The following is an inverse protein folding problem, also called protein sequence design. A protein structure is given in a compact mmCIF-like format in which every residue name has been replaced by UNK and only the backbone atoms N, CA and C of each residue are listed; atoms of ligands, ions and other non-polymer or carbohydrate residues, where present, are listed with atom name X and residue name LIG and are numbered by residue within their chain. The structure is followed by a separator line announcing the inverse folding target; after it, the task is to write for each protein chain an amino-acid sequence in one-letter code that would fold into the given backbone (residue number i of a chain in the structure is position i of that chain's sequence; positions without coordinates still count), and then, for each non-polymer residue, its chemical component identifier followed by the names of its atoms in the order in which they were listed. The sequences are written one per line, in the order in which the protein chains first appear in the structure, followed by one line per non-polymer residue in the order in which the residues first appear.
data_IF_792632671961
#
_entry.id   IF_792632671961
#
_cell.length_a   1.000
_cell.length_b   1.000
_cell.length_c   1.000
_cell.angle_alpha   90.00
_cell.angle_beta   90.00
_cell.angle_gamma   90.00
#
_symmetry.space_group_name_H-M   'P 1'
#
loop_
_entity.id
_entity.type
_entity.pdbx_description
1 polymer ?
#
# COMPACT_ATOMS: atom_id res chain seq x y z
N UNK A 1 -5.11 -18.49 14.00
CA UNK A 1 -5.57 -18.00 15.05
C UNK A 1 -6.46 -17.25 14.21
N UNK A 2 -7.11 -16.69 15.08
CA UNK A 2 -8.16 -15.23 14.42
C UNK A 2 -7.09 -14.06 14.42
N UNK A 3 -7.19 -13.09 13.79
CA UNK A 3 -6.23 -12.15 13.76
C UNK A 3 -7.01 -10.59 15.09
N UNK A 4 -8.04 -10.95 15.46
CA UNK A 4 -8.37 -10.33 16.74
C UNK A 4 -7.64 -10.63 17.96
N UNK A 5 -7.39 -11.99 17.91
CA UNK A 5 -7.00 -13.27 19.52
C UNK A 5 -5.16 -13.03 19.38
N UNK A 6 -4.73 -12.19 18.78
CA UNK A 6 -3.35 -11.58 18.52
C UNK A 6 -2.80 -11.54 19.89
N UNK A 7 -1.81 -12.17 20.39
CA UNK A 7 -0.70 -12.15 22.18
C UNK A 7 0.61 -11.07 21.68
N UNK A 8 0.74 -10.90 20.39
CA UNK A 8 1.33 -9.73 20.40
C UNK A 8 1.19 -8.84 21.04
N UNK A 9 2.39 -8.13 21.15
CA UNK A 9 1.86 -6.00 21.85
C UNK A 9 1.78 -5.40 21.09
N UNK A 10 1.05 -4.85 21.00
CA UNK A 10 1.21 -3.02 20.34
C UNK A 10 2.59 -2.39 20.47
N UNK A 11 2.94 -1.99 19.40
CA UNK A 11 4.31 -0.76 19.29
C UNK A 11 4.13 -0.39 18.27
N UNK A 12 4.79 1.06 18.72
CA UNK A 12 4.52 2.48 17.80
C UNK A 12 5.53 2.37 16.44
N UNK A 13 5.46 2.23 15.53
CA UNK A 13 6.46 2.64 14.07
C UNK A 13 5.71 3.56 13.38
N UNK A 14 6.67 3.86 12.89
CA UNK A 14 6.37 5.03 11.94
C UNK A 14 6.17 4.50 10.36
N UNK A 15 4.69 4.55 9.46
CA UNK A 15 3.97 3.95 8.28
C UNK A 15 4.19 5.13 7.49
N UNK A 16 4.26 4.99 6.29
CA UNK A 16 3.81 6.05 4.95
C UNK A 16 2.26 5.26 4.93
N UNK A 17 1.64 7.05 5.08
CA UNK A 17 0.21 7.02 4.27
C UNK A 17 0.26 8.06 3.94
N UNK A 18 -1.35 8.09 2.96
CA UNK A 18 -1.09 9.30 1.85
C UNK A 18 -2.00 10.37 3.17
N UNK A 19 -1.59 11.65 3.13
CA UNK A 19 -2.22 12.56 3.72
C UNK A 19 -3.50 13.02 4.01
N UNK A 20 -3.84 13.55 4.48
CA UNK A 20 -5.74 14.36 4.60
C UNK A 20 -5.38 15.41 3.23
N UNK A 21 -6.89 16.08 3.20
CA UNK A 21 -7.07 17.26 2.81
C UNK A 21 -6.49 17.54 1.32
N UNK A 22 -6.14 19.00 1.39
CA UNK A 22 -4.71 19.20 0.85
C UNK A 22 -3.65 18.51 0.28
N UNK A 23 -3.69 17.47 0.98
CA UNK A 23 -2.15 16.58 0.95
C UNK A 23 -2.57 15.06 0.79
N UNK A 24 -4.09 14.91 0.09
CA UNK A 24 -4.67 13.74 0.18
C UNK A 24 -3.66 12.56 -0.76
N UNK A 25 -2.88 13.54 -1.90
CA UNK A 25 -1.85 13.03 -2.81
C UNK A 25 -0.29 13.06 -2.31
N UNK A 26 0.11 13.18 -1.18
CA UNK A 26 1.25 13.15 -1.06
C UNK A 26 1.82 11.87 0.31
N UNK A 27 2.31 10.98 -0.09
CA UNK A 27 3.11 9.63 1.24
C UNK A 27 3.61 10.74 2.10
N UNK A 28 3.22 10.22 3.77
CA UNK A 28 3.93 11.04 4.22
C UNK A 28 4.27 9.77 5.57
N UNK A 29 5.51 10.13 6.27
CA UNK A 29 5.66 9.00 7.48
C UNK A 29 4.44 9.79 8.87
N UNK A 30 3.72 8.82 9.08
CA UNK A 30 2.89 8.97 10.62
C UNK A 30 3.14 7.58 11.49
N UNK A 31 3.23 7.88 12.39
CA UNK A 31 3.03 7.25 14.02
C UNK A 31 1.68 6.59 14.32
N UNK A 32 2.34 5.18 14.37
CA UNK A 32 0.80 4.10 14.03
C UNK A 32 1.36 3.19 15.47
N UNK A 33 0.34 2.91 16.37
CA UNK A 33 0.38 1.47 16.58
C UNK A 33 -0.03 0.40 16.01
N UNK A 34 0.70 -0.64 15.86
CA UNK A 34 0.62 -2.06 14.80
C UNK A 34 1.11 -2.98 16.02
N UNK A 35 0.32 -4.11 15.85
CA UNK A 35 0.55 -5.39 16.08
C UNK A 35 0.94 -6.50 15.15
N UNK A 36 2.43 -7.03 15.31
CA UNK A 36 2.09 -8.00 14.65
C UNK A 36 1.60 -9.12 14.45
N UNK A 37 1.37 -9.75 13.29
CA UNK A 37 0.43 -10.52 12.96
C UNK A 37 0.75 -11.80 12.24
N UNK A 38 2.08 -11.81 11.63
CA UNK A 38 3.43 -12.67 11.73
C UNK A 38 4.28 -12.42 10.13
N UNK A 39 5.17 -12.40 10.49
CA UNK A 39 6.33 -11.94 9.40
C UNK A 39 6.33 -10.86 8.89
N UNK A 40 6.43 -9.72 7.79
CA UNK A 40 6.63 -8.34 7.93
C UNK A 40 4.87 -7.67 7.85
N UNK A 41 3.95 -8.68 8.31
CA UNK A 41 2.70 -8.12 8.30
C UNK A 41 2.38 -7.94 9.38
N UNK A 42 2.07 -6.25 10.20
CA UNK A 42 1.27 -5.95 11.00
C UNK A 42 -0.13 -5.28 10.88
N UNK A 43 -0.96 -5.50 11.79
CA UNK A 43 -2.72 -4.57 11.56
C UNK A 43 -2.41 -3.57 12.74
N UNK A 44 -3.12 -2.65 12.24
CA UNK A 44 -3.40 -1.22 13.12
C UNK A 44 -4.67 -1.47 14.45
N UNK A 45 -4.92 -1.24 15.14
CA UNK A 45 -6.22 -0.88 16.22
C UNK A 45 -7.69 -1.24 15.57
N UNK A 46 -8.08 -2.32 16.04
CA UNK A 46 -9.09 -2.24 15.30
C UNK A 46 -10.46 -1.12 15.55
N UNK A 47 -11.35 -0.93 14.68
CA UNK A 47 -12.37 -0.03 14.55
C UNK A 47 -13.69 -0.26 14.20
N UNK A 48 -14.78 0.02 14.85
CA UNK A 48 -16.19 -0.42 14.17
C UNK A 48 -16.60 0.61 13.57
N UNK A 49 -17.03 0.39 12.41
CA UNK A 49 -17.57 1.24 11.27
C UNK A 49 -18.84 1.65 11.51
N UNK A 50 -19.48 2.30 10.54
CA UNK A 50 -20.72 3.13 10.99
C UNK A 50 -22.32 1.85 10.69
N UNK A 51 -21.38 0.71 10.30
CA UNK A 51 -22.36 -0.41 10.02
C UNK A 51 -22.47 -1.87 10.86
N UNK A 52 -21.36 -1.18 12.14
CA UNK A 52 -21.20 -2.21 13.14
C UNK A 52 -20.00 -3.56 12.28
N UNK A 53 -19.32 -2.78 11.32
CA UNK A 53 -18.39 -4.00 10.52
C UNK A 53 -17.60 -3.50 11.48
N UNK A 54 -16.83 -4.57 12.13
CA UNK A 54 -15.02 -4.45 12.16
C UNK A 54 -14.11 -4.38 11.48
N UNK A 55 -12.79 -3.53 11.36
CA UNK A 55 -12.15 -3.25 10.27
C UNK A 55 -11.06 -2.75 10.97
N UNK A 56 -9.68 -2.86 10.58
CA UNK A 56 -8.10 -2.32 10.67
C UNK A 56 -7.46 -2.02 9.86
N UNK A 57 -6.28 -0.83 9.43
CA UNK A 57 -5.34 -0.77 8.57
C UNK A 57 -4.44 -2.24 8.67
N UNK A 58 -3.77 -2.96 7.43
CA UNK A 58 -3.01 -3.82 7.65
C UNK A 58 -1.30 -2.40 6.90
N UNK A 59 -0.77 -3.17 7.44
CA UNK A 59 0.76 -2.49 7.18
C UNK A 59 1.91 -3.61 6.90
N UNK A 60 2.59 -3.35 5.87
CA UNK A 60 4.23 -4.56 5.49
C UNK A 60 5.10 -3.44 6.18
N UNK A 61 6.06 -3.85 7.16
CA UNK A 61 7.04 -3.95 7.80
C UNK A 61 8.26 -4.88 7.11
N UNK A 62 9.27 -4.16 6.70
CA UNK A 62 10.53 -4.79 6.20
C UNK A 62 11.40 -4.95 7.35
N UNK A 63 12.24 -6.05 7.59
CA UNK A 63 13.67 -5.48 8.35
C UNK A 63 14.14 -4.86 7.58
N UNK A 64 15.59 -4.24 8.55
CA UNK A 64 16.00 -2.82 7.88
C UNK A 64 15.58 -1.82 7.40
N UNK A 65 14.14 -1.76 6.65
CA UNK A 65 13.46 -0.29 6.73
C UNK A 65 12.85 0.32 7.65
N UNK A 66 13.53 1.60 7.61
CA UNK A 66 12.76 2.21 9.36
C UNK A 66 11.50 2.60 9.05
N UNK A 67 10.60 3.02 7.77
CA UNK A 67 9.17 3.44 8.03
C UNK A 67 8.55 2.32 7.04
N UNK A 68 7.54 1.83 7.64
CA UNK A 68 6.67 0.72 6.88
C UNK A 68 5.62 1.27 5.91
N UNK A 69 4.98 0.74 5.07
CA UNK A 69 3.99 0.82 4.03
C UNK A 69 2.58 0.75 4.69
N UNK A 70 1.66 1.23 4.63
CA UNK A 70 -0.15 1.10 4.43
C UNK A 70 -0.17 0.01 3.22
N UNK A 71 -0.59 -1.44 3.32
CA UNK A 71 -0.62 -2.52 2.60
C UNK A 71 -2.19 -2.00 1.94
N UNK A 72 -3.09 -2.56 3.17
CA UNK A 72 -4.55 -2.61 2.78
C UNK A 72 -5.01 -1.47 4.12
N UNK A 73 -5.90 -0.42 3.48
CA UNK A 73 -6.94 0.19 4.54
C UNK A 73 -8.34 -0.39 4.63
N UNK A 74 -8.29 -0.17 6.01
CA UNK A 74 -10.38 -0.45 5.89
C UNK A 74 -10.50 -2.07 5.77
N UNK A 75 -9.26 -3.04 5.70
CA UNK A 75 -9.42 -4.34 5.86
C UNK A 75 -10.88 -4.79 6.77
N UNK A 76 -11.90 -4.95 6.43
CA UNK A 76 -12.86 -6.18 6.88
C UNK A 76 -12.52 -7.31 7.44
N UNK A 77 -12.97 -7.17 8.73
CA UNK A 77 -12.42 -8.49 9.83
C UNK A 77 -14.00 -9.17 10.05
N UNK A 78 -13.46 -10.18 9.53
CA UNK A 78 -15.13 -11.22 9.34
C UNK A 78 -14.04 -12.78 10.36
N UNK A 79 -14.76 -13.84 10.55
CA UNK A 79 -14.35 -15.09 10.74
C UNK A 79 -13.26 -15.59 10.12
N UNK A 80 -13.19 -15.87 8.76
CA UNK A 80 -12.15 -15.88 7.79
C UNK A 80 -11.08 -15.03 7.77
N UNK A 81 -10.72 -13.71 8.16
CA UNK A 81 -9.11 -13.36 8.48
C UNK A 81 -8.85 -13.99 9.69
N UNK A 82 -7.69 -14.82 9.33
CA UNK A 82 -7.16 -15.46 10.22
C UNK A 82 -5.29 -15.11 9.85
N UNK A 83 -4.95 -15.11 11.10
CA UNK A 83 -3.04 -14.88 10.92
C UNK A 83 -2.65 -16.11 9.32
N UNK A 84 -2.92 -17.05 9.10
CA UNK A 84 -2.63 -17.85 8.51
C UNK A 84 -3.48 -17.70 6.59
N UNK A 85 -4.78 -17.38 7.02
CA UNK A 85 -5.19 -16.67 5.62
C UNK A 85 -4.49 -15.21 5.17
N UNK A 86 -4.20 -14.51 5.52
CA UNK A 86 -2.82 -12.80 5.31
C UNK A 86 -1.62 -13.50 5.24
N UNK A 87 -1.25 -14.78 5.71
CA UNK A 87 0.01 -15.12 5.33
C UNK A 87 0.15 -15.42 3.61
N UNK A 88 -1.06 -16.39 4.15
CA UNK A 88 -1.43 -17.04 2.62
C UNK A 88 -1.13 -15.92 1.13
N UNK A 89 -2.28 -14.73 1.56
CA UNK A 89 -1.76 -13.71 0.91
C UNK A 89 -1.13 -12.87 -0.28
N UNK A 90 -0.23 -12.85 1.37
CA UNK A 90 1.40 -12.06 1.24
C UNK A 90 2.26 -13.12 0.55
N UNK A 91 2.39 -14.80 0.35
CA UNK A 91 2.93 -15.32 -0.39
C UNK A 91 2.06 -15.55 -1.51
N UNK A 92 0.53 -15.63 -1.75
CA UNK A 92 0.52 -15.68 -3.54
C UNK A 92 0.85 -14.29 -4.13
N UNK A 93 0.92 -13.18 -3.34
CA UNK A 93 1.23 -11.91 -3.62
C UNK A 93 2.64 -11.67 -4.02
N UNK A 94 3.74 -12.43 -3.31
CA UNK A 94 5.23 -11.99 -3.14
C UNK A 94 5.53 -10.54 -2.46
N UNK A 95 5.11 -10.80 -1.27
CA UNK A 95 4.83 -9.68 -0.48
C UNK A 95 5.73 -10.74 0.95
N UNK A 96 6.04 -11.20 1.21
CA UNK A 96 6.59 -12.14 2.06
C UNK A 96 8.13 -11.76 2.48
N UNK A 97 8.92 -10.78 1.38
CA UNK A 97 10.17 -10.31 2.01
C UNK A 97 10.19 -9.05 1.29
N UNK A 98 11.36 -8.13 1.45
CA UNK A 98 11.53 -7.39 0.50
C UNK A 98 11.76 -7.21 -1.05
N UNK A 99 12.50 -7.97 -1.24
CA UNK A 99 13.05 -8.80 -2.38
C UNK A 99 11.65 -8.61 -3.74
N UNK A 100 10.47 -9.69 -2.86
CA UNK A 100 9.30 -10.10 -3.44
C UNK A 100 8.86 -9.01 -3.75
N UNK A 101 8.63 -7.95 -2.83
CA UNK A 101 8.04 -6.49 -3.08
C UNK A 101 9.05 -5.23 -4.05
N UNK A 102 9.47 -5.78 -4.17
CA UNK A 102 10.45 -4.84 -5.10
C UNK A 102 10.45 -5.11 -6.49
N UNK A 103 10.34 -6.48 -6.77
CA UNK A 103 10.62 -7.54 -8.24
C UNK A 103 8.90 -7.07 -8.16
N UNK A 104 7.79 -7.32 -7.77
CA UNK A 104 6.57 -7.03 -7.89
C UNK A 104 6.33 -5.65 -9.07
N UNK A 105 7.19 -4.58 -7.89
CA UNK A 105 7.00 -3.14 -8.67
C UNK A 105 7.84 -3.05 -9.96
N UNK A 106 9.05 -3.87 -9.77
CA UNK A 106 9.43 -3.87 -11.12
C UNK A 106 8.96 -4.64 -12.46
N UNK A 107 7.83 -5.41 -11.96
CA UNK A 107 6.77 -6.59 -13.14
C UNK A 107 5.88 -5.17 -13.30
N UNK A 108 5.32 -4.21 -12.30
CA UNK A 108 4.43 -3.75 -12.48
C UNK A 108 5.28 -2.38 -13.48
N UNK A 109 5.95 -2.03 -12.96
CA UNK A 109 6.75 -0.97 -14.80
C UNK A 109 6.77 -1.68 -15.83
N UNK A 110 7.38 -2.99 -15.83
CA UNK A 110 7.37 -3.48 -17.36
C UNK A 110 6.78 -4.20 -17.81
N UNK A 111 5.57 -3.86 -17.10
CA UNK A 111 4.00 -4.55 -17.57
C UNK A 111 3.29 -2.86 -18.01
N UNK A 112 3.66 -2.25 -17.78
CA UNK A 112 2.83 -0.37 -17.86
C UNK A 112 1.78 -0.37 -17.09
N UNK A 113 1.92 -1.52 -15.55
CA UNK A 113 0.96 -1.14 -14.62
C UNK A 113 1.07 -0.07 -13.83
N UNK A 114 0.46 0.04 -12.71
CA UNK A 114 0.08 1.69 -12.23
C UNK A 114 1.38 1.60 -10.73
N UNK A 115 2.24 2.51 -10.32
CA UNK A 115 3.12 2.57 -9.52
C UNK A 115 2.25 3.55 -8.51
N UNK A 116 2.26 3.30 -7.04
CA UNK A 116 1.91 4.28 -6.33
C UNK A 116 2.98 5.21 -5.98
N UNK A 117 2.36 6.66 -5.73
CA UNK A 117 3.44 7.46 -4.59
C UNK A 117 3.63 7.37 -3.75
N UNK A 118 2.98 6.10 -2.50
CA UNK A 118 3.43 5.72 -1.88
C UNK A 118 4.77 4.83 -1.03
N UNK A 119 4.71 3.54 -2.66
CA UNK A 119 5.48 2.59 -2.86
C UNK A 119 6.55 3.55 -3.59
N UNK A 120 6.40 4.05 -3.93
CA UNK A 120 7.67 5.41 -4.38
C UNK A 120 8.34 5.92 -3.43
N UNK A 121 8.14 6.50 -2.24
CA UNK A 121 8.76 6.79 -1.30
C UNK A 121 8.88 5.81 -0.41
N UNK A 122 8.52 4.34 -0.24
CA UNK A 122 8.68 3.58 0.51
C UNK A 122 10.30 3.24 0.13
N UNK A 123 10.11 2.81 -1.53
CA UNK A 123 11.64 2.64 -2.11
C UNK A 123 12.98 3.74 -1.84
N UNK A 124 12.01 4.81 -1.61
CA UNK A 124 13.32 5.78 -1.39
C UNK A 124 14.34 6.28 -0.49
N UNK A 125 13.64 4.85 0.71
CA UNK A 125 14.57 5.18 1.61
C UNK A 125 15.74 4.52 1.76
N UNK A 126 15.78 3.45 1.09
CA UNK A 126 17.15 2.79 1.10
C UNK A 126 17.27 2.40 -0.67
N UNK A 127 16.41 2.55 -1.64
CA UNK A 127 16.62 2.62 -3.36
C UNK A 127 16.52 3.88 -3.94
N UNK A 128 17.25 5.17 -3.75
CA UNK A 128 17.02 5.84 -4.50
C UNK A 128 17.06 6.18 -6.24
N UNK A 129 17.92 5.64 -6.66
CA UNK A 129 17.81 5.43 -8.10
C UNK A 129 16.94 4.87 -8.64
N UNK A 130 16.15 3.51 -7.92
CA UNK A 130 15.24 2.89 -8.05
C UNK A 130 13.89 3.10 -8.09
N UNK A 131 13.70 4.55 -7.03
CA UNK A 131 12.86 5.49 -6.59
C UNK A 131 12.29 6.31 -7.64
N UNK A 132 13.74 6.83 -8.56
CA UNK A 132 13.72 7.89 -9.55
C UNK A 132 13.39 7.09 -10.61
N UNK A 133 13.54 6.13 -11.10
CA UNK A 133 12.83 5.13 -12.30
C UNK A 133 11.31 4.47 -12.30
N UNK A 134 10.67 4.53 -10.65
CA UNK A 134 9.46 4.48 -10.47
C UNK A 134 8.59 5.71 -10.97
N UNK A 135 9.37 6.82 -10.51
CA UNK A 135 8.81 8.07 -10.59
C UNK A 135 8.57 8.59 -11.94
N UNK A 136 9.70 8.21 -12.79
CA UNK A 136 9.86 9.07 -14.00
C UNK A 136 8.52 7.87 -14.71
N UNK A 137 8.11 6.40 -14.71
CA UNK A 137 7.44 5.60 -14.90
C UNK A 137 5.81 6.52 -14.20
N UNK A 138 5.71 6.35 -13.20
CA UNK A 138 4.22 6.92 -13.48
C UNK A 138 4.18 8.30 -14.11
N UNK A 139 5.21 9.29 -14.35
CA UNK A 139 5.11 10.47 -14.62
C UNK A 139 4.48 10.21 -16.21
N UNK A 140 4.98 9.21 -17.37
CA UNK A 140 4.96 8.93 -18.29
C UNK A 140 3.54 8.36 -18.50
N UNK A 141 3.27 7.37 -17.47
CA UNK A 141 1.34 7.10 -17.56
C UNK A 141 0.33 7.89 -16.95
N UNK A 142 0.97 8.65 -16.27
CA UNK A 142 -0.18 10.29 -16.23
C UNK A 142 0.20 10.92 -17.66
N UNK A 143 0.91 11.37 -17.87
CA UNK A 143 0.65 11.94 -19.22
C UNK A 143 -0.14 11.47 -20.56
N UNK A 144 0.25 9.81 -20.51
CA UNK A 144 -0.39 9.13 -21.74
C UNK A 144 -2.03 9.34 -21.40
N UNK A 145 -2.55 9.28 -20.00
CA UNK A 145 -3.65 9.36 -19.36
C UNK A 145 -4.48 10.72 -19.86
N UNK A 146 -3.72 11.40 -19.36
CA UNK A 146 -4.15 12.97 -19.09
C UNK A 146 -4.52 12.86 -21.13
N UNK A 147 -3.68 12.81 -21.76
CA UNK A 147 -3.54 12.92 -23.49
C UNK A 147 -4.91 12.36 -23.76
N UNK A 148 -4.83 11.01 -23.63
CA UNK A 148 -6.14 10.21 -23.77
C UNK A 148 -7.08 10.97 -23.26
N UNK A 149 -7.57 11.30 -22.22
CA UNK A 149 -8.22 12.35 -21.80
C UNK A 149 -9.23 12.92 -22.62
N UNK A 150 -8.14 14.05 -22.98
CA UNK A 150 -8.17 15.42 -23.76
C UNK A 150 -8.47 14.61 -25.44
N UNK A 151 -8.37 13.61 -25.87
CA UNK A 151 -8.90 13.29 -27.04
C UNK A 151 -10.02 13.13 -27.00
N UNK A 152 -10.38 12.25 -26.00
CA UNK A 152 -11.86 11.75 -25.88
C UNK A 152 -12.88 12.45 -25.90
N UNK A 153 -12.58 13.91 -24.98
CA UNK A 153 -12.96 15.31 -24.55
C UNK A 153 -13.34 15.77 -26.09
N UNK A 154 -12.29 15.89 -26.82
CA UNK A 154 -12.22 16.39 -28.34
C UNK A 154 -13.26 15.69 -29.19
N UNK A 155 -13.26 14.32 -29.17
CA UNK A 155 -14.00 13.40 -29.65
C UNK A 155 -15.72 13.51 -29.92
N UNK A 156 -15.82 13.37 -28.60
CA UNK A 156 -16.85 13.87 -27.80
C UNK A 156 -17.81 15.02 -27.90
N UNK A 157 -16.85 16.10 -28.16
CA UNK A 157 -17.61 17.84 -28.46
C UNK A 157 -17.63 17.44 -30.26
N UNK A 158 -16.85 17.14 -30.96
CA UNK A 158 -17.59 17.01 -32.09
C UNK A 158 -18.68 15.85 -32.92
N UNK A 159 -19.20 15.15 -31.71
CA UNK A 159 -20.40 14.61 -32.27
C UNK A 159 -21.63 15.22 -31.50
N UNK A 160 -21.35 16.06 -30.91
CA UNK A 160 -22.82 16.61 -30.31
C UNK A 160 -22.78 18.08 -31.11
#
# INVERSE_FOLDING_TARGET
MHITELQTPYIGRKIIVYGSGKNANRPVPHWREVQQVSGPLYKGREAVNKYGELKCDLYLLYDEVPVGLRYIKNQHIDDRVTTEYLLGLLQSENLASLSGYLDNLREDMENSRWVGLADIEFVKQFDEPLAQKLALHRQNRLELWEQARRRNEKEGQVKR
#
